data_IF_974440959530
#
_entry.id   IF_974440959530
#
_cell.length_a   1.000
_cell.length_b   1.000
_cell.length_c   1.000
_cell.angle_alpha   90.00
_cell.angle_beta   90.00
_cell.angle_gamma   90.00
#
_symmetry.space_group_name_H-M   'P 1'
#
loop_
_entity.id
_entity.type
_entity.pdbx_description
1 polymer ?
#
# COMPACT_ATOMS: atom_id res chain seq x y z
N UNK A 1 -15.32 1.25 16.79
CA UNK A 1 -16.41 1.58 15.51
C UNK A 1 -16.62 2.65 14.91
N UNK A 2 -15.75 3.48 14.03
CA UNK A 2 -16.07 4.73 13.39
C UNK A 2 -16.94 4.84 12.39
N UNK A 3 -17.35 5.94 11.88
CA UNK A 3 -18.56 5.88 10.47
C UNK A 3 -17.36 5.40 9.04
N UNK A 4 -18.02 4.76 8.48
CA UNK A 4 -17.52 4.60 7.41
C UNK A 4 -17.35 5.88 6.12
N UNK A 5 -16.50 6.24 6.45
CA UNK A 5 -16.08 8.04 5.44
C UNK A 5 -14.63 8.05 5.58
N UNK A 6 -14.22 7.62 4.47
CA UNK A 6 -12.26 7.99 3.92
C UNK A 6 -11.72 8.49 5.05
N UNK A 7 -12.45 10.15 4.49
CA UNK A 7 -11.76 11.36 5.08
C UNK A 7 -11.51 11.56 6.47
N UNK A 8 -12.28 10.69 7.37
CA UNK A 8 -12.51 11.04 8.73
C UNK A 8 -11.60 10.32 9.67
N UNK A 9 -10.79 9.06 8.46
CA UNK A 9 -9.69 8.46 9.45
C UNK A 9 -8.42 8.85 8.48
N UNK A 10 -8.11 8.44 7.42
CA UNK A 10 -7.11 8.77 6.84
C UNK A 10 -6.75 9.92 6.69
N UNK A 11 -4.98 10.34 7.20
CA UNK A 11 -4.45 11.32 6.76
C UNK A 11 -4.69 12.43 5.61
N UNK A 12 -4.86 13.36 6.47
CA UNK A 12 -5.18 14.86 4.92
C UNK A 12 -4.10 14.79 3.90
N UNK A 13 -4.38 14.89 2.57
CA UNK A 13 -3.45 15.05 1.48
C UNK A 13 -2.35 13.63 1.59
N UNK A 14 -2.91 12.58 2.26
CA UNK A 14 -2.40 11.17 1.94
C UNK A 14 -2.26 10.36 0.71
N UNK A 15 -1.15 9.91 0.38
CA UNK A 15 -0.88 9.31 -0.97
C UNK A 15 -2.03 7.73 -0.94
N UNK A 16 -2.65 7.12 -1.72
CA UNK A 16 -3.45 6.00 -1.14
C UNK A 16 -2.92 5.28 -2.55
N UNK A 17 -2.60 3.70 -2.01
CA UNK A 17 -1.58 2.84 -2.69
C UNK A 17 -2.24 1.94 -2.59
N UNK A 18 -2.87 0.96 -3.78
CA UNK A 18 -3.78 -0.39 -3.59
C UNK A 18 -2.92 -0.99 -3.83
N UNK A 19 -2.73 -2.81 -3.33
CA UNK A 19 -1.85 -3.59 -3.81
C UNK A 19 -2.80 -4.43 -4.38
N UNK A 20 -2.68 -5.08 -5.93
CA UNK A 20 -3.35 -6.44 -6.12
C UNK A 20 -2.60 -6.59 -6.93
N UNK A 21 -2.85 -7.76 -7.80
CA UNK A 21 -1.88 -8.62 -8.66
C UNK A 21 -2.03 -7.84 -10.35
N UNK A 22 -3.14 -7.30 -10.25
CA UNK A 22 -3.71 -7.11 -12.03
C UNK A 22 -2.81 -5.35 -11.64
N UNK A 23 -2.83 -5.09 -11.13
CA UNK A 23 -2.10 -3.47 -10.54
C UNK A 23 -0.30 -3.40 -11.53
N UNK A 24 -0.11 -2.11 -11.53
CA UNK A 24 1.12 -1.95 -12.45
C UNK A 24 2.17 -2.50 -11.64
N UNK A 25 3.13 -3.15 -12.64
CA UNK A 25 4.31 -4.31 -11.72
C UNK A 25 5.60 -2.80 -11.46
N UNK A 26 5.91 -3.57 -9.81
CA UNK A 26 6.63 -2.01 -9.38
C UNK A 26 8.04 -2.78 -8.65
N UNK A 27 9.09 -2.83 -8.66
CA UNK A 27 10.02 -3.40 -7.30
C UNK A 27 9.52 -2.19 -6.01
N UNK A 28 9.55 -2.89 -5.18
CA UNK A 28 8.68 -2.15 -4.03
C UNK A 28 10.07 -1.13 -3.20
N UNK A 29 10.92 -2.11 -3.35
CA UNK A 29 12.04 -0.77 -3.33
C UNK A 29 12.61 0.56 -3.70
N UNK A 30 12.28 0.26 -4.96
CA UNK A 30 12.44 1.79 -5.73
C UNK A 30 10.98 2.00 -5.45
N UNK A 31 9.77 1.76 -5.65
CA UNK A 31 8.76 2.44 -5.32
C UNK A 31 8.80 3.28 -4.33
N UNK A 32 9.01 3.15 -2.79
CA UNK A 32 9.56 3.31 -1.58
C UNK A 32 10.35 4.61 -1.65
N UNK A 33 11.51 5.15 -2.60
CA UNK A 33 12.36 5.90 -2.41
C UNK A 33 11.72 6.69 -2.63
N UNK A 34 10.46 7.32 -3.80
CA UNK A 34 9.63 8.22 -3.94
C UNK A 34 9.29 8.56 -2.67
N UNK A 35 8.78 8.64 -1.11
CA UNK A 35 8.69 8.82 -0.18
C UNK A 35 9.69 8.93 0.57
N UNK A 36 10.93 9.68 0.09
CA UNK A 36 12.00 9.36 1.15
C UNK A 36 11.95 10.67 1.57
N UNK A 37 11.88 12.09 0.84
CA UNK A 37 12.13 13.54 0.72
C UNK A 37 10.32 14.04 1.35
N UNK A 38 9.44 13.13 1.11
CA UNK A 38 8.29 13.89 1.03
C UNK A 38 7.90 13.78 2.96
N UNK A 39 7.10 14.76 3.01
CA UNK A 39 6.75 15.01 4.31
C UNK A 39 5.01 14.04 4.26
N UNK A 40 4.64 14.00 3.17
CA UNK A 40 3.23 13.32 2.54
C UNK A 40 3.24 11.92 3.33
N UNK A 41 1.86 11.67 3.96
CA UNK A 41 1.51 10.42 4.77
C UNK A 41 1.78 9.06 2.99
N UNK A 42 2.03 8.21 3.39
CA UNK A 42 1.17 7.10 2.23
C UNK A 42 0.47 6.12 3.10
N UNK A 43 -0.61 5.83 2.26
CA UNK A 43 -2.18 4.82 2.99
C UNK A 43 -1.37 3.63 1.91
N UNK A 44 -1.25 2.36 2.52
CA UNK A 44 -0.94 1.02 2.17
C UNK A 44 -2.23 0.54 2.12
N UNK A 45 -3.25 0.15 1.06
CA UNK A 45 -4.57 -0.68 1.12
C UNK A 45 -4.04 -1.59 0.78
N UNK A 46 -4.56 -2.99 1.52
CA UNK A 46 -4.20 -4.46 1.68
C UNK A 46 -5.18 -5.05 1.63
N UNK A 47 -5.65 -6.24 0.30
CA UNK A 47 -6.95 -6.91 0.73
C UNK A 47 -6.74 -8.40 1.86
N UNK A 48 -7.41 -7.96 2.88
CA UNK A 48 -7.40 -9.78 3.97
C UNK A 48 -8.62 -10.29 3.54
N UNK A 49 -8.49 -11.06 2.61
CA UNK A 49 -9.27 -12.29 1.94
C UNK A 49 -8.97 -13.11 1.79
N UNK A 50 -9.50 -14.03 1.68
CA UNK A 50 -8.72 -15.73 1.32
C UNK A 50 -8.83 -15.97 -0.06
N UNK A 51 -9.73 -15.54 -0.87
CA UNK A 51 -9.85 -15.70 -2.85
C UNK A 51 -10.67 -14.38 -3.29
N UNK A 52 -10.21 -13.32 -3.45
CA UNK A 52 -10.66 -12.21 -4.29
C UNK A 52 -9.60 -11.42 -4.53
N UNK A 53 -9.88 -10.28 -5.29
CA UNK A 53 -8.97 -8.89 -5.43
C UNK A 53 -9.49 -7.76 -4.72
N UNK A 54 -10.25 -7.38 -4.07
CA UNK A 54 -10.87 -6.49 -3.05
C UNK A 54 -10.38 -5.02 -3.22
N UNK A 55 -9.07 -4.97 -3.60
CA UNK A 55 -7.71 -4.31 -4.08
C UNK A 55 -8.19 -3.48 -5.24
N UNK A 56 -8.24 -4.40 -5.93
CA UNK A 56 -8.55 -4.15 -7.39
C UNK A 56 -9.65 -3.45 -7.73
N UNK A 57 -10.53 -3.42 -6.86
CA UNK A 57 -11.85 -2.89 -6.94
C UNK A 57 -12.05 -1.45 -6.54
N UNK A 58 -11.25 -1.39 -5.75
CA UNK A 58 -10.75 0.28 -4.95
C UNK A 58 -10.68 1.38 -5.85
N UNK A 59 -11.75 2.38 -5.43
CA UNK A 59 -11.99 3.62 -5.93
C UNK A 59 -11.34 4.80 -5.72
N UNK A 60 -11.40 4.84 -4.45
CA UNK A 60 -10.47 5.85 -3.46
C UNK A 60 -9.20 5.73 -3.23
N UNK A 61 -8.41 5.21 -3.93
CA UNK A 61 -7.13 5.12 -4.09
C UNK A 61 -6.34 5.84 -5.33
N UNK A 62 -4.78 6.42 -5.47
CA UNK A 62 -4.37 7.46 -6.83
C UNK A 62 -3.74 6.47 -7.39
N UNK A 63 -2.82 5.10 -6.59
CA UNK A 63 -2.28 4.08 -7.70
C UNK A 63 -2.95 2.34 -7.29
N UNK A 64 -2.30 1.92 -7.79
CA UNK A 64 -2.33 -0.02 -7.92
C UNK A 64 -1.33 -0.30 -8.61
N UNK A 65 -0.54 -0.80 -7.58
CA UNK A 65 0.48 -1.27 -7.66
C UNK A 65 0.46 -3.40 -7.48
N UNK A 66 1.46 -4.18 -8.37
CA UNK A 66 1.91 -4.84 -8.39
C UNK A 66 3.27 -5.09 -7.52
N UNK A 67 3.55 -5.89 -6.48
CA UNK A 67 4.81 -6.28 -6.10
C UNK A 67 5.32 -7.46 -6.32
N UNK A 68 5.52 -8.45 -6.62
CA UNK A 68 5.38 -9.58 -7.13
C UNK A 68 4.54 -10.09 -8.54
N UNK A 69 4.97 -10.85 -9.25
CA UNK A 69 4.03 -11.46 -10.42
C UNK A 69 3.30 -12.90 -9.99
N UNK A 70 3.04 -12.91 -8.90
CA UNK A 70 2.30 -13.81 -8.56
C UNK A 70 0.96 -13.03 -7.21
N UNK A 71 -0.05 -13.91 -7.05
CA UNK A 71 -0.47 -13.69 -5.47
C UNK A 71 0.28 -13.44 -4.32
N UNK A 72 0.72 -12.98 -3.33
CA UNK A 72 0.71 -12.69 -2.12
C UNK A 72 0.14 -12.48 -0.77
N UNK A 73 0.06 -13.68 -0.11
CA UNK A 73 -0.58 -13.40 1.61
C UNK A 73 -0.10 -11.67 1.98
N UNK A 74 -1.55 -11.43 2.44
CA UNK A 74 -1.55 -10.36 2.89
C UNK A 74 -0.69 -9.98 4.07
N UNK A 75 -0.47 -10.91 4.60
CA UNK A 75 0.76 -10.71 5.47
C UNK A 75 2.28 -10.66 5.00
N UNK A 76 2.33 -11.12 4.32
CA UNK A 76 4.13 -10.82 3.14
C UNK A 76 3.88 -9.61 2.51
N UNK A 77 2.62 -9.13 2.05
CA UNK A 77 2.39 -7.80 1.92
C UNK A 77 2.95 -6.61 2.78
N UNK A 78 1.84 -6.97 4.05
CA UNK A 78 2.44 -6.06 5.12
C UNK A 78 3.41 -5.88 5.96
N UNK A 79 4.17 -7.01 5.65
CA UNK A 79 5.94 -7.37 6.23
C UNK A 79 6.85 -6.75 5.05
N UNK A 80 6.44 -7.10 3.88
CA UNK A 80 7.38 -6.09 3.02
C UNK A 80 7.73 -5.20 2.43
N UNK A 81 5.94 -4.27 3.01
CA UNK A 81 5.97 -2.52 3.03
C UNK A 81 6.53 -1.96 4.30
N UNK A 82 6.55 -2.73 5.67
CA UNK A 82 6.96 -2.33 6.76
C UNK A 82 8.58 -2.34 6.39
N UNK A 83 9.17 -3.60 5.81
CA UNK A 83 10.52 -3.75 6.04
C UNK A 83 11.30 -2.60 5.04
N UNK A 84 11.04 -2.29 4.27
CA UNK A 84 11.35 -1.62 2.76
C UNK A 84 11.37 0.18 3.42
N UNK A 85 10.39 0.05 4.36
CA UNK A 85 9.98 1.64 5.18
C UNK A 85 11.22 1.88 6.39
N UNK A 86 11.34 0.52 6.98
CA UNK A 86 12.23 0.80 7.90
C UNK A 86 13.61 0.68 7.62
N UNK A 87 13.88 0.37 6.34
CA UNK A 87 14.90 0.57 5.85
C UNK A 87 15.21 2.05 4.52
N UNK A 88 14.27 2.25 4.33
CA UNK A 88 14.25 4.03 4.03
C UNK A 88 14.42 5.03 5.07
N UNK A 89 13.78 4.91 6.13
CA UNK A 89 13.97 5.64 7.34
C UNK A 89 15.23 5.41 8.50
N UNK A 90 15.86 4.35 7.76
CA UNK A 90 17.27 3.83 8.82
C UNK A 90 16.81 3.21 10.32
N UNK A 91 15.87 2.44 10.32
CA UNK A 91 14.69 2.04 11.71
C UNK A 91 15.34 0.88 12.02
N UNK A 92 16.15 0.16 12.79
CA UNK A 92 16.44 -1.19 12.85
C UNK A 92 15.80 -1.72 14.56
#
# INVERSE_FOLDING_TARGET
>A
IVKNEHANFLPPNSVKVALTVSGRSVALSDFVQRFKETDTPVVFVVGAVAHSDPTGECDYVDDKISIAGVGLTAAVCCSSICAEFEALWDIF
#
